data_IF_899231111180
#
_entry.id   IF_899231111180
#
_cell.length_a   1.000
_cell.length_b   1.000
_cell.length_c   1.000
_cell.angle_alpha   90.00
_cell.angle_beta   90.00
_cell.angle_gamma   90.00
#
_symmetry.space_group_name_H-M   'P 1'
#
loop_
_entity.id
_entity.type
_entity.pdbx_description
1 polymer ?
#
# COMPACT_ATOMS: atom_id res chain seq x y z
N UNK A 1 9.24 11.02 -30.12
CA UNK A 1 10.17 11.97 -29.30
C UNK A 1 10.82 10.79 -28.63
N UNK A 2 11.51 10.40 -28.21
CA UNK A 2 11.90 9.04 -27.68
C UNK A 2 11.77 9.75 -25.98
N UNK A 3 10.80 9.27 -24.99
CA UNK A 3 10.53 9.09 -23.69
C UNK A 3 12.06 8.71 -22.90
N UNK A 4 12.93 9.72 -22.50
CA UNK A 4 13.95 9.23 -21.44
C UNK A 4 13.18 8.67 -19.69
N UNK A 5 13.38 7.61 -20.19
CA UNK A 5 12.55 7.25 -18.84
C UNK A 5 13.72 6.83 -17.96
N UNK A 6 13.85 7.75 -16.44
CA UNK A 6 14.99 7.56 -15.90
C UNK A 6 14.80 5.49 -15.23
N UNK A 7 16.04 4.71 -15.74
CA UNK A 7 15.61 3.45 -15.55
C UNK A 7 15.57 3.00 -14.16
N UNK A 8 15.68 4.26 -12.75
CA UNK A 8 15.09 3.62 -11.50
C UNK A 8 13.78 3.56 -11.27
N UNK A 9 12.95 4.30 -11.73
CA UNK A 9 11.64 4.73 -11.36
C UNK A 9 11.08 2.82 -12.04
N UNK A 10 11.35 2.44 -12.64
CA UNK A 10 10.84 1.05 -13.43
C UNK A 10 11.41 0.10 -12.06
N UNK A 11 12.32 -0.21 -12.10
CA UNK A 11 13.10 -1.24 -11.31
C UNK A 11 11.79 -1.24 -9.65
N UNK A 12 11.94 0.03 -9.21
CA UNK A 12 10.77 -0.18 -7.95
C UNK A 12 9.80 -0.46 -8.41
N UNK A 13 8.98 -0.24 -9.50
CA UNK A 13 7.77 -0.61 -10.22
C UNK A 13 7.44 -2.14 -10.63
N UNK A 14 8.89 -2.82 -11.14
CA UNK A 14 8.74 -4.23 -11.02
C UNK A 14 8.52 -4.99 -9.74
N UNK A 15 9.73 -4.38 -8.72
CA UNK A 15 9.04 -4.78 -7.34
C UNK A 15 7.30 -5.01 -6.65
N UNK A 16 7.28 -3.62 -6.13
CA UNK A 16 6.55 -3.25 -5.72
C UNK A 16 4.89 -3.43 -6.73
N UNK A 17 5.13 -3.46 -8.18
CA UNK A 17 3.43 -3.45 -8.49
C UNK A 17 3.71 -4.71 -9.77
N UNK A 18 4.05 -6.16 -8.80
CA UNK A 18 3.92 -7.47 -9.51
C UNK A 18 4.79 -7.28 -10.71
N UNK A 19 5.51 -8.15 -11.03
CA UNK A 19 6.08 -8.67 -12.22
C UNK A 19 5.30 -9.55 -11.78
N UNK A 20 4.36 -9.81 -12.51
CA UNK A 20 3.42 -10.32 -13.51
C UNK A 20 4.69 -10.62 -14.58
N UNK A 21 5.87 -11.61 -14.06
CA UNK A 21 6.35 -12.51 -15.31
C UNK A 21 5.65 -13.12 -15.52
N UNK A 22 4.72 -13.19 -16.09
CA UNK A 22 3.37 -14.09 -17.03
C UNK A 22 4.90 -14.99 -17.98
N UNK A 23 4.50 -16.34 -17.14
CA UNK A 23 5.22 -16.99 -17.98
C UNK A 23 5.10 -16.93 -19.43
N UNK A 24 5.59 -17.10 -20.31
CA UNK A 24 6.05 -17.50 -21.40
C UNK A 24 7.31 -17.51 -22.59
N UNK A 25 8.49 -17.71 -22.12
CA UNK A 25 8.90 -18.25 -23.79
C UNK A 25 10.29 -19.22 -23.32
N UNK A 26 9.55 -20.60 -22.68
CA UNK A 26 10.40 -21.66 -22.82
C UNK A 26 9.61 -22.99 -22.47
N UNK A 27 9.27 -23.75 -23.81
CA UNK A 27 8.18 -24.70 -23.39
C UNK A 27 8.72 -25.78 -23.02
N UNK A 28 9.98 -25.69 -21.64
CA UNK A 28 10.23 -26.53 -20.72
C UNK A 28 9.48 -26.51 -19.31
N UNK A 29 9.02 -27.32 -19.10
CA UNK A 29 8.47 -27.51 -17.92
C UNK A 29 9.27 -26.81 -16.61
N UNK A 30 9.35 -25.81 -16.72
CA UNK A 30 10.34 -25.28 -15.83
C UNK A 30 9.62 -24.86 -14.58
N UNK A 31 10.07 -25.08 -13.23
CA UNK A 31 10.09 -24.81 -12.11
C UNK A 31 9.07 -23.72 -12.06
N UNK A 32 8.29 -22.67 -11.40
CA UNK A 32 7.24 -21.67 -11.21
C UNK A 32 8.45 -21.10 -10.60
N UNK A 33 8.76 -19.69 -10.87
CA UNK A 33 9.64 -18.47 -10.13
C UNK A 33 9.31 -18.39 -8.77
N UNK A 34 8.18 -18.55 -8.11
CA UNK A 34 7.87 -18.44 -6.96
C UNK A 34 6.61 -19.52 -6.67
N UNK A 35 6.16 -19.98 -5.32
CA UNK A 35 5.55 -20.62 -4.78
C UNK A 35 4.20 -19.92 -4.56
N UNK A 36 4.14 -18.53 -3.36
CA UNK A 36 3.63 -17.47 -3.64
C UNK A 36 3.76 -16.31 -3.42
N UNK A 37 3.04 -15.07 -3.41
CA UNK A 37 2.82 -13.86 -3.62
C UNK A 37 2.47 -12.98 -2.69
N UNK A 38 2.42 -11.93 -2.37
CA UNK A 38 1.15 -11.10 -1.37
C UNK A 38 1.63 -10.33 -0.40
N UNK A 39 0.95 -9.34 0.36
CA UNK A 39 1.27 -8.33 1.19
C UNK A 39 1.13 -9.39 2.76
N UNK A 40 2.35 -8.75 3.44
CA UNK A 40 2.62 -9.96 4.78
C UNK A 40 2.80 -8.31 6.02
N UNK A 41 2.33 -8.41 7.18
CA UNK A 41 3.40 -7.62 7.90
C UNK A 41 4.45 -8.06 8.66
N UNK A 42 5.36 -7.63 8.69
CA UNK A 42 6.83 -8.11 9.71
C UNK A 42 6.28 -7.70 10.86
N UNK A 43 7.10 -8.52 11.80
CA UNK A 43 6.88 -8.93 13.14
C UNK A 43 8.53 -8.85 13.35
N UNK A 44 8.92 -7.52 14.19
CA UNK A 44 9.92 -7.58 14.71
C UNK A 44 11.08 -7.31 14.07
N UNK A 45 10.89 -7.50 12.94
CA UNK A 45 12.03 -8.05 11.80
C UNK A 45 12.81 -9.75 11.61
N UNK A 46 11.98 -10.06 12.45
CA UNK A 46 11.82 -11.51 12.32
C UNK A 46 11.13 -12.52 11.53
N UNK A 47 9.64 -12.28 10.99
CA UNK A 47 8.91 -13.47 10.55
C UNK A 47 8.04 -12.25 9.71
N UNK A 48 7.30 -13.16 8.84
CA UNK A 48 6.03 -12.38 8.25
C UNK A 48 4.49 -12.94 8.55
N UNK A 49 3.56 -12.60 8.84
CA UNK A 49 2.14 -13.03 9.03
C UNK A 49 1.07 -11.97 8.18
N UNK A 50 0.48 -12.89 7.55
CA UNK A 50 -0.93 -12.51 6.97
C UNK A 50 -1.49 -12.14 7.23
N UNK A 51 -3.01 -11.50 6.68
CA UNK A 51 -4.05 -11.60 7.34
C UNK A 51 -4.95 -12.73 8.11
N UNK A 52 -4.48 -13.86 7.52
CA UNK A 52 -4.92 -15.01 8.24
C UNK A 52 -4.44 -15.55 9.44
N UNK A 53 -3.51 -14.72 9.88
CA UNK A 53 -2.56 -14.98 10.76
C UNK A 53 -1.29 -16.22 10.39
N UNK A 54 -1.13 -16.89 9.72
CA UNK A 54 -0.31 -17.31 8.81
C UNK A 54 1.21 -17.08 8.90
N UNK A 55 2.33 -17.52 9.26
CA UNK A 55 3.11 -16.95 9.90
C UNK A 55 4.90 -17.46 8.77
N UNK A 56 5.04 -16.37 8.57
CA UNK A 56 5.99 -16.91 7.23
C UNK A 56 7.73 -16.39 7.67
N UNK A 57 8.46 -17.51 7.93
CA UNK A 57 9.72 -17.61 8.47
C UNK A 57 10.66 -17.51 7.08
N UNK A 58 11.26 -16.31 6.83
CA UNK A 58 12.20 -16.25 5.90
C UNK A 58 13.02 -17.17 6.14
N UNK A 59 14.53 -17.86 5.65
CA UNK A 59 15.69 -18.62 5.47
C UNK A 59 16.83 -17.43 5.84
N UNK A 60 17.64 -17.08 6.72
CA UNK A 60 18.25 -15.89 6.78
C UNK A 60 19.51 -15.24 5.63
N UNK A 61 19.61 -16.79 4.56
CA UNK A 61 20.24 -16.23 3.31
C UNK A 61 19.35 -15.72 2.70
N UNK A 62 18.23 -15.59 2.35
CA UNK A 62 17.56 -15.13 1.64
C UNK A 62 16.98 -13.80 2.16
N UNK A 63 16.74 -13.48 3.39
CA UNK A 63 17.11 -11.90 3.80
C UNK A 63 18.27 -11.37 3.58
N UNK A 64 19.52 -11.89 3.68
CA UNK A 64 20.88 -10.84 3.48
C UNK A 64 20.74 -10.92 2.06
N UNK A 65 20.02 -11.62 1.07
CA UNK A 65 19.81 -11.20 -0.41
C UNK A 65 19.14 -10.21 -0.51
N UNK A 66 17.79 -9.80 0.30
CA UNK A 66 16.85 -9.09 -0.12
C UNK A 66 17.52 -7.67 0.26
N UNK A 67 18.10 -7.38 1.90
CA UNK A 67 18.94 -6.42 2.39
C UNK A 67 20.29 -6.07 0.95
N UNK A 68 21.04 -6.80 0.50
CA UNK A 68 21.42 -6.39 -0.26
C UNK A 68 20.71 -5.44 -0.82
N UNK A 69 19.34 -5.42 -1.53
CA UNK A 69 18.59 -5.17 -2.51
C UNK A 69 18.15 -3.71 -2.26
N UNK A 70 18.78 -3.37 -0.87
CA UNK A 70 17.57 -2.44 0.28
C UNK A 70 16.12 -2.47 1.00
N UNK A 71 15.98 -3.83 0.95
CA UNK A 71 14.85 -3.87 1.74
C UNK A 71 15.42 -4.55 3.54
N UNK A 72 14.91 -3.78 4.03
CA UNK A 72 15.23 -4.25 5.52
C UNK A 72 14.01 -4.59 6.19
N UNK A 73 13.70 -5.70 6.94
CA UNK A 73 12.55 -6.03 7.18
C UNK A 73 12.34 -5.47 8.62
N UNK A 74 13.64 -5.41 9.28
CA UNK A 74 13.59 -4.88 10.67
C UNK A 74 12.69 -3.22 10.63
N UNK A 75 12.79 -2.56 9.28
CA UNK A 75 12.18 -0.96 9.10
C UNK A 75 11.02 -1.10 8.32
N UNK A 76 10.57 -2.36 8.27
CA UNK A 76 8.88 -2.47 7.34
C UNK A 76 7.96 -2.71 8.09
N UNK A 77 6.99 -2.26 8.20
CA UNK A 77 5.63 -2.67 8.94
C UNK A 77 4.86 -3.53 7.76
N UNK A 78 4.54 -2.98 6.62
CA UNK A 78 3.83 -4.07 5.52
C UNK A 78 4.76 -4.20 4.02
N UNK A 79 5.23 -5.03 4.10
CA UNK A 79 5.98 -5.90 2.74
C UNK A 79 4.79 -6.58 1.68
N UNK A 80 5.42 -6.28 0.95
CA UNK A 80 5.04 -6.95 -0.53
C UNK A 80 6.23 -8.58 -1.01
N UNK A 81 5.96 -9.40 -0.74
CA UNK A 81 6.90 -10.75 -1.06
C UNK A 81 6.73 -11.59 -1.88
N UNK A 82 7.21 -12.21 -2.48
CA UNK A 82 7.34 -13.34 -3.27
C UNK A 82 8.70 -13.77 -2.94
N UNK A 83 8.06 -15.50 -2.88
CA UNK A 83 9.04 -16.87 -1.59
C UNK A 83 8.51 -18.20 -2.67
N UNK A 84 9.55 -18.77 -2.39
CA UNK A 84 9.38 -20.56 -2.63
C UNK A 84 9.14 -20.97 -0.63
N UNK A 85 8.75 -22.29 -0.82
CA UNK A 85 8.15 -23.14 -0.02
C UNK A 85 9.99 -23.73 0.43
N UNK A 86 10.01 -23.75 1.70
CA UNK A 86 10.97 -24.44 1.72
C UNK A 86 11.00 -25.80 1.96
N UNK A 87 11.48 -27.19 1.35
CA UNK A 87 10.96 -28.25 1.44
C UNK A 87 10.76 -28.83 3.38
N UNK A 88 10.11 -30.24 3.21
CA UNK A 88 9.30 -30.47 4.58
C UNK A 88 8.46 -28.95 5.24
N UNK A 89 8.02 -28.04 4.46
CA UNK A 89 6.95 -27.05 4.79
C UNK A 89 5.71 -27.17 4.29
N UNK A 90 4.40 -26.92 5.07
CA UNK A 90 3.35 -26.83 4.83
C UNK A 90 2.83 -26.14 3.20
N UNK A 91 2.58 -27.23 2.25
CA UNK A 91 2.07 -26.28 1.11
C UNK A 91 0.82 -25.71 0.79
N UNK A 92 -0.03 -25.79 1.42
CA UNK A 92 -1.46 -25.33 1.50
C UNK A 92 -1.38 -24.38 2.74
N UNK A 93 -1.84 -23.11 2.52
CA UNK A 93 -2.25 -22.14 3.06
C UNK A 93 -3.47 -22.41 4.36
N UNK A 94 -3.72 -22.04 5.57
CA UNK A 94 -4.65 -21.77 6.23
C UNK A 94 -6.14 -20.34 5.39
N UNK A 95 -7.32 -20.90 5.35
CA UNK A 95 -7.82 -19.95 4.96
C UNK A 95 -8.38 -19.46 6.37
N UNK A 96 -9.35 -18.43 6.35
CA UNK A 96 -9.89 -17.49 7.38
C UNK A 96 -10.54 -18.20 8.54
N UNK A 97 -11.31 -19.94 8.00
CA UNK A 97 -11.67 -20.54 8.89
C UNK A 97 -11.12 -21.91 9.08
N UNK A 98 -9.63 -21.83 9.30
CA UNK A 98 -9.02 -22.90 9.16
C UNK A 98 -7.94 -22.54 10.45
N UNK A 99 -7.25 -23.35 11.34
CA UNK A 99 -6.01 -23.18 11.98
C UNK A 99 -4.89 -22.57 11.23
N UNK A 100 -4.62 -21.11 11.61
CA UNK A 100 -2.88 -20.60 11.03
C UNK A 100 -2.56 -21.51 11.50
N UNK A 101 -1.26 -21.41 10.11
CA UNK A 101 0.10 -22.25 9.94
C UNK A 101 1.67 -21.56 10.13
N UNK A 102 2.47 -22.24 10.14
CA UNK A 102 3.76 -21.50 10.59
C UNK A 102 4.26 -22.32 8.58
N UNK A 103 4.85 -21.36 7.84
CA UNK A 103 6.09 -21.71 6.74
C UNK A 103 7.12 -21.51 6.66
N UNK A 104 8.27 -22.21 6.58
CA UNK A 104 9.60 -21.69 6.55
C UNK A 104 9.78 -21.19 5.04
N UNK A 105 10.04 -20.47 4.09
CA UNK A 105 10.31 -19.76 2.92
C UNK A 105 11.59 -19.41 2.69
N UNK A 106 11.89 -19.63 1.21
CA UNK A 106 12.73 -18.70 1.05
C UNK A 106 12.49 -17.07 -0.03
N UNK A 107 12.58 -16.05 0.77
CA UNK A 107 12.42 -14.54 -0.32
C UNK A 107 12.98 -14.79 -1.53
N UNK A 108 12.43 -15.05 -2.64
CA UNK A 108 12.54 -14.55 -4.51
C UNK A 108 12.97 -12.99 -4.49
N UNK A 109 11.68 -11.93 -3.92
CA UNK A 109 11.37 -10.95 -3.67
C UNK A 109 10.83 -10.41 -2.41
N UNK A 110 11.21 -8.97 -1.94
CA UNK A 110 10.72 -8.16 -0.85
C UNK A 110 10.96 -7.04 -1.12
N UNK A 111 9.65 -6.21 -0.90
CA UNK A 111 9.71 -4.47 -1.02
C UNK A 111 8.68 -3.75 0.32
N UNK A 112 9.39 -2.74 0.79
CA UNK A 112 8.84 -2.41 1.69
C UNK A 112 7.35 -1.73 1.11
N UNK A 113 6.28 -1.68 2.18
CA UNK A 113 5.14 -1.03 1.68
C UNK A 113 5.15 0.62 2.63
N UNK A 114 5.43 1.76 2.12
CA UNK A 114 5.51 2.99 2.94
C UNK A 114 4.62 2.48 3.85
N UNK A 115 4.82 3.01 5.08
CA UNK A 115 4.20 2.42 6.26
C UNK A 115 3.74 3.72 7.57
N UNK A 116 3.01 4.75 7.27
CA UNK A 116 2.64 5.27 8.37
C UNK A 116 1.41 5.57 9.40
N UNK A 117 1.64 6.63 10.43
CA UNK A 117 0.75 6.79 10.90
C UNK A 117 -0.52 7.69 10.88
N UNK A 118 -1.31 7.89 10.86
CA UNK A 118 -2.65 8.98 10.17
C UNK A 118 -2.33 9.82 11.22
N UNK A 119 -2.99 10.94 10.83
CA UNK A 119 -2.63 12.69 11.39
C UNK A 119 -4.29 12.41 11.65
N UNK A 120 -4.41 12.83 12.87
CA UNK A 120 -5.58 13.27 13.29
C UNK A 120 -5.88 15.03 13.46
N UNK A 121 -6.52 15.59 13.22
CA UNK A 121 -7.59 16.84 13.07
C UNK A 121 -8.81 17.12 14.03
N UNK A 122 -9.03 17.98 14.66
CA UNK A 122 -10.13 18.56 15.10
C UNK A 122 -11.41 18.75 14.10
N UNK A 123 -11.18 19.27 13.01
CA UNK A 123 -11.91 20.58 11.68
C UNK A 123 -11.14 20.10 10.37
N UNK A 124 -11.82 20.40 9.93
CA UNK A 124 -11.41 20.73 8.30
C UNK A 124 -10.33 21.97 8.20
N UNK A 125 -10.57 22.97 8.99
CA UNK A 125 -9.89 24.14 9.25
C UNK A 125 -8.35 23.81 9.99
N UNK A 126 -8.25 22.90 10.99
CA UNK A 126 -7.15 22.26 11.96
C UNK A 126 -6.24 21.56 10.86
N UNK A 127 -6.67 21.11 10.14
CA UNK A 127 -6.48 20.09 9.24
C UNK A 127 -5.33 20.66 8.20
N UNK A 128 -5.98 21.78 7.56
CA UNK A 128 -5.50 22.81 6.92
C UNK A 128 -4.20 23.36 7.38
N UNK A 129 -4.29 24.12 8.77
CA UNK A 129 -3.34 24.88 9.40
C UNK A 129 -1.99 23.53 9.81
N UNK A 130 -2.25 22.38 10.13
CA UNK A 130 -1.44 21.09 10.15
C UNK A 130 -0.69 20.53 9.65
N UNK A 131 -1.53 20.31 8.58
CA UNK A 131 -0.48 18.97 7.22
C UNK A 131 -0.27 19.65 6.30
N UNK A 132 0.66 20.37 5.77
CA UNK A 132 0.66 20.71 4.19
C UNK A 132 -0.28 20.27 3.15
N UNK A 133 -0.57 20.94 1.93
CA UNK A 133 -1.05 20.29 1.01
C UNK A 133 -0.63 21.47 -0.08
N UNK A 134 0.22 20.84 -0.52
CA UNK A 134 0.00 22.50 -2.27
C UNK A 134 0.51 21.92 -3.33
N UNK A 135 0.38 20.28 -3.45
CA UNK A 135 -0.09 19.35 -4.73
C UNK A 135 -0.97 18.49 -4.97
N UNK A 136 -1.86 18.88 -5.87
CA UNK A 136 -2.91 17.77 -6.44
C UNK A 136 -2.04 16.17 -6.35
N UNK A 137 -2.90 15.18 -6.41
CA UNK A 137 -2.61 13.47 -6.79
C UNK A 137 -2.96 13.49 -8.60
N UNK A 138 -2.66 12.70 -9.14
CA UNK A 138 -3.25 12.28 -10.71
C UNK A 138 -4.35 11.20 -10.07
N UNK A 139 -4.08 10.53 -9.40
CA UNK A 139 -5.25 9.39 -9.12
C UNK A 139 -4.81 8.24 -7.80
N UNK A 140 -6.04 7.87 -7.55
CA UNK A 140 -5.78 6.90 -6.05
C UNK A 140 -6.32 5.55 -7.12
N UNK A 141 -6.89 5.17 -8.15
CA UNK A 141 -7.18 4.19 -9.33
C UNK A 141 -6.25 4.51 -10.26
N UNK A 142 -4.82 3.85 -10.02
CA UNK A 142 -3.88 4.17 -11.19
C UNK A 142 -3.99 2.69 -12.21
N UNK A 143 -3.63 3.15 -13.57
CA UNK A 143 -3.96 1.44 -14.00
C UNK A 143 -2.20 1.42 -14.82
N UNK A 144 -1.76 -0.05 -15.09
CA UNK A 144 -0.50 -0.14 -15.43
C UNK A 144 -0.90 -0.59 -16.83
N UNK A 145 0.86 -0.66 -17.08
CA UNK A 145 0.79 -1.15 -19.00
C UNK A 145 0.39 -2.38 -19.57
N UNK A 146 -0.40 -3.26 -18.35
CA UNK A 146 -1.19 -4.02 -19.05
C UNK A 146 -2.75 -3.76 -18.55
N UNK A 147 -3.03 -2.98 -18.57
CA UNK A 147 -4.74 -2.49 -17.96
C UNK A 147 -4.98 -2.79 -16.90
N UNK A 148 -4.22 -3.59 -15.83
CA UNK A 148 -5.18 -3.63 -14.59
C UNK A 148 -5.02 -2.14 -13.88
N UNK A 149 -6.13 -1.75 -13.48
CA UNK A 149 -6.54 -1.02 -12.35
C UNK A 149 -6.29 -1.32 -10.82
N UNK A 150 -5.52 -0.69 -10.08
CA UNK A 150 -5.35 -1.13 -8.98
C UNK A 150 -6.30 0.36 -7.71
N UNK A 151 -6.86 -0.40 -6.89
CA UNK A 151 -8.02 0.75 -6.02
C UNK A 151 -7.62 0.71 -4.30
N UNK A 152 -7.57 1.38 -4.05
CA UNK A 152 -7.82 1.75 -2.44
C UNK A 152 -8.28 0.45 -1.94
N UNK A 153 -7.75 -0.61 -0.87
CA UNK A 153 -8.33 -1.60 -0.39
C UNK A 153 -7.70 -1.60 1.26
N UNK A 154 -8.32 -2.19 1.72
CA UNK A 154 -8.00 -2.80 3.59
C UNK A 154 -7.01 -4.08 3.92
N UNK A 155 -6.05 -3.84 4.28
CA UNK A 155 -5.09 -4.92 4.70
C UNK A 155 -5.38 -4.79 6.00
N UNK A 156 -6.41 -6.30 6.28
CA UNK A 156 -7.03 -6.43 7.55
C UNK A 156 -8.45 -5.77 8.19
N UNK A 157 -7.71 -5.37 9.38
CA UNK A 157 -8.83 -4.41 9.73
C UNK A 157 -8.37 -2.81 10.53
N UNK A 158 -7.27 -2.70 9.87
CA UNK A 158 -6.46 -2.16 10.52
C UNK A 158 -5.44 -0.80 9.97
N UNK A 159 -5.11 -1.10 8.73
CA UNK A 159 -4.44 -0.60 7.71
C UNK A 159 -5.19 -0.60 6.09
N UNK A 160 -4.97 1.13 5.97
CA UNK A 160 -5.39 1.56 4.70
C UNK A 160 -4.30 1.47 3.28
N UNK A 161 -4.56 0.97 2.47
CA UNK A 161 -3.48 1.02 1.48
C UNK A 161 -4.23 1.63 0.36
N UNK A 162 -3.31 2.68 0.28
CA UNK A 162 -4.17 3.51 -0.80
C UNK A 162 -2.44 3.45 -2.41
N UNK A 163 -2.55 2.88 -3.65
CA UNK A 163 -1.86 3.45 -4.88
C UNK A 163 -2.05 4.44 -5.40
N UNK A 164 -1.46 5.59 -4.37
CA UNK A 164 -1.00 6.80 -4.89
C UNK A 164 -0.10 7.47 -6.12
N UNK A 165 -0.82 7.72 -7.82
CA UNK A 165 -0.06 8.12 -8.56
C UNK A 165 -0.21 9.74 -8.25
N UNK A 166 1.13 10.33 -8.71
CA UNK A 166 1.24 11.86 -8.52
C UNK A 166 2.17 12.26 -10.35
N UNK A 167 2.31 13.35 -10.20
CA UNK A 167 3.54 13.87 -11.48
C UNK A 167 4.52 14.63 -10.60
N UNK A 168 5.70 14.70 -10.45
CA UNK A 168 6.76 14.73 -10.08
C UNK A 168 8.64 15.64 -11.07
N UNK A 169 9.45 15.84 -10.72
CA UNK A 169 10.81 15.92 -11.24
C UNK A 169 11.34 14.54 -11.58
N UNK A 170 11.78 14.48 -12.84
CA UNK A 170 12.59 13.58 -13.10
C UNK A 170 13.57 13.05 -12.44
N UNK A 171 13.88 13.25 -11.03
CA UNK A 171 15.11 12.84 -9.74
C UNK A 171 14.35 12.18 -8.40
N UNK A 172 15.73 11.27 -8.24
CA UNK A 172 15.22 10.44 -7.25
C UNK A 172 15.24 11.58 -6.03
N UNK A 173 16.18 12.31 -5.65
CA UNK A 173 15.91 13.88 -4.61
C UNK A 173 14.55 14.21 -4.58
N UNK A 174 13.90 14.90 -5.33
CA UNK A 174 12.34 15.11 -5.57
C UNK A 174 11.51 14.08 -4.65
N UNK A 175 11.44 12.80 -5.50
CA UNK A 175 10.55 11.91 -4.63
C UNK A 175 10.65 11.72 -3.40
N UNK A 176 11.87 11.89 -2.47
CA UNK A 176 12.00 12.10 -1.26
C UNK A 176 11.47 12.90 -0.30
N UNK A 177 10.89 14.34 -0.85
CA UNK A 177 10.30 15.67 -0.85
C UNK A 177 9.03 15.49 -0.60
N UNK A 178 8.09 14.15 -1.58
CA UNK A 178 7.09 14.20 -1.57
C UNK A 178 6.28 13.46 -0.14
N UNK A 179 5.53 13.98 0.31
CA UNK A 179 4.47 13.47 1.46
C UNK A 179 3.74 13.64 1.21
N UNK A 180 2.74 12.28 1.32
CA UNK A 180 1.53 11.82 1.46
C UNK A 180 0.58 11.25 2.75
N UNK A 181 0.20 12.21 3.43
CA UNK A 181 -0.14 12.56 4.55
C UNK A 181 -1.54 11.95 4.82
N UNK A 182 -2.21 10.77 4.97
CA UNK A 182 -3.66 10.82 5.78
C UNK A 182 -4.09 11.14 6.72
N UNK A 183 -5.17 11.95 6.81
CA UNK A 183 -6.04 12.83 8.00
C UNK A 183 -7.29 12.40 8.31
N UNK A 184 -7.42 12.15 9.42
CA UNK A 184 -8.88 11.97 9.48
C UNK A 184 -9.19 13.03 10.69
N UNK A 185 -10.84 13.14 10.36
CA UNK A 185 -10.92 14.33 11.42
C UNK A 185 -12.04 13.82 12.43
N UNK A 186 -11.55 14.47 13.78
CA UNK A 186 -12.33 13.42 14.61
C UNK A 186 -13.50 14.47 15.50
N UNK A 187 -14.48 14.42 14.25
CA UNK A 187 -16.11 15.40 14.77
C UNK A 187 -16.98 14.46 14.56
N UNK A 188 -18.43 14.95 15.09
CA UNK A 188 -19.40 14.76 14.93
C UNK A 188 -19.85 14.86 13.11
N UNK A 189 -19.25 15.03 12.46
CA UNK A 189 -20.27 15.71 11.16
C UNK A 189 -19.03 14.42 10.38
N UNK A 190 -18.04 13.95 10.36
CA UNK A 190 -17.11 13.13 9.73
C UNK A 190 -17.63 12.17 9.42
N UNK A 191 -18.59 11.33 10.27
CA UNK A 191 -19.31 10.09 10.48
C UNK A 191 -20.75 9.90 10.29
N UNK A 192 -21.26 9.47 8.93
CA UNK A 192 -22.44 8.91 8.88
C UNK A 192 -22.33 7.31 9.87
N UNK A 193 -23.20 7.09 10.24
CA UNK A 193 -22.89 5.46 11.41
C UNK A 193 -22.34 4.64 10.10
N UNK A 194 -22.07 4.58 9.61
CA UNK A 194 -21.86 3.63 8.40
C UNK A 194 -20.32 3.60 7.38
N UNK A 195 -20.25 5.22 7.28
CA UNK A 195 -19.28 5.70 6.55
C UNK A 195 -18.03 6.38 7.21
N UNK A 196 -16.76 6.28 6.88
CA UNK A 196 -15.70 6.74 7.29
C UNK A 196 -14.69 7.36 6.99
N UNK A 197 -14.65 8.96 7.01
CA UNK A 197 -13.90 9.34 5.75
C UNK A 197 -12.68 10.09 6.37
N UNK A 198 -11.50 10.00 5.12
CA UNK A 198 -10.20 10.64 5.29
C UNK A 198 -9.82 11.16 4.29
N UNK A 199 -8.91 12.59 4.07
CA UNK A 199 -8.43 13.25 3.62
C UNK A 199 -7.04 12.99 3.33
N UNK A 200 -6.56 12.92 2.08
CA UNK A 200 -5.34 12.13 1.54
C UNK A 200 -4.24 14.26 0.88
N UNK A 201 -3.48 14.21 1.30
CA UNK A 201 -2.86 15.79 1.73
C UNK A 201 -1.87 15.45 0.95
N UNK A 202 -1.37 16.43 0.28
CA UNK A 202 0.11 15.68 -0.68
C UNK A 202 0.83 16.83 -0.99
N UNK A 203 1.88 16.89 -0.16
CA UNK A 203 3.21 18.13 -0.09
C UNK A 203 3.96 17.61 -1.18
N UNK A 204 4.42 18.33 -2.09
CA UNK A 204 5.53 18.10 -2.79
C UNK A 204 7.02 18.67 -2.83
N UNK A 205 6.71 19.29 -1.19
CA UNK A 205 7.90 20.20 -0.74
C UNK A 205 8.34 20.86 -1.70
N UNK A 206 9.55 21.13 -2.34
CA UNK A 206 10.74 22.18 -3.39
C UNK A 206 10.22 21.67 -4.84
N UNK A 207 9.54 20.76 -5.04
CA UNK A 207 9.62 20.08 -6.55
C UNK A 207 8.38 21.14 -7.15
N UNK A 208 8.55 21.40 -7.94
CA UNK A 208 7.81 22.46 -8.98
C UNK A 208 7.58 22.13 -10.33
N UNK A 209 7.91 20.60 -10.85
CA UNK A 209 7.77 20.14 -12.42
C UNK A 209 7.28 19.05 -12.21
N UNK A 210 6.71 18.79 -13.25
CA UNK A 210 5.73 17.49 -13.59
C UNK A 210 5.92 16.35 -14.44
N UNK A 211 7.32 16.81 -14.61
CA UNK A 211 7.70 15.79 -16.16
C UNK A 211 7.67 13.85 -15.95
N UNK A 212 7.68 12.80 -14.92
CA UNK A 212 7.15 11.99 -15.33
C UNK A 212 6.04 11.69 -13.96
N UNK A 213 5.60 10.27 -13.91
CA UNK A 213 4.12 9.79 -13.28
C UNK A 213 4.88 8.97 -12.27
N UNK A 214 4.86 9.36 -10.96
CA UNK A 214 5.29 8.35 -9.88
C UNK A 214 4.45 7.44 -9.31
N UNK A 215 4.25 6.07 -9.25
CA UNK A 215 3.13 5.57 -8.20
C UNK A 215 3.83 5.33 -7.09
N UNK A 216 3.08 4.84 -5.93
CA UNK A 216 3.40 4.17 -4.58
C UNK A 216 1.91 3.84 -4.06
N UNK A 217 2.67 2.25 -3.41
CA UNK A 217 1.56 1.89 -2.63
C UNK A 217 1.81 2.51 -1.11
N UNK A 218 0.85 3.04 -0.42
CA UNK A 218 0.89 4.21 0.52
C UNK A 218 0.30 3.13 1.72
N UNK A 219 0.57 2.81 2.77
CA UNK A 219 -0.56 2.32 3.79
C UNK A 219 -0.06 2.96 4.79
N UNK A 220 -1.45 3.35 5.73
CA UNK A 220 -1.95 3.97 6.87
C UNK A 220 -2.05 2.95 7.82
N UNK A 221 -2.20 3.32 9.56
CA UNK A 221 -2.14 2.27 10.04
C UNK A 221 -3.49 3.40 10.91
N UNK A 222 -4.47 2.80 10.62
CA UNK A 222 -6.07 3.35 11.17
C UNK A 222 -6.58 2.29 12.07
N UNK A 223 -5.68 1.74 12.78
CA UNK A 223 -6.36 0.78 13.66
C UNK A 223 -7.12 1.23 14.73
N UNK A 224 -6.56 2.62 15.61
CA UNK A 224 -7.47 3.17 16.67
C UNK A 224 -8.50 3.81 16.25
N UNK A 225 -8.73 4.42 14.81
CA UNK A 225 -9.59 5.24 14.29
C UNK A 225 -10.79 3.91 14.15
N UNK A 226 -10.62 3.08 13.38
CA UNK A 226 -11.29 1.93 13.77
C UNK A 226 -11.88 1.41 14.22
N UNK A 227 -11.40 1.41 15.90
CA UNK A 227 -11.52 1.09 17.04
C UNK A 227 -12.72 1.59 17.62
N UNK A 228 -12.34 2.95 17.68
CA UNK A 228 -12.63 4.33 17.83
C UNK A 228 -14.36 4.20 17.45
N UNK A 229 -14.23 3.86 15.77
CA UNK A 229 -15.70 3.75 15.44
C UNK A 229 -16.55 2.91 15.60
N UNK A 230 -15.83 1.71 15.63
CA UNK A 230 -16.92 0.54 16.15
C UNK A 230 -17.30 0.54 17.64
N UNK A 231 -16.48 1.54 18.24
CA UNK A 231 -16.60 1.71 19.80
C UNK A 231 -18.05 2.48 19.97
N UNK A 232 -18.22 4.13 18.97
CA UNK A 232 -18.98 4.77 18.72
C UNK A 232 -20.78 4.20 18.06
N UNK A 233 -20.19 3.58 17.11
CA UNK A 233 -21.18 2.89 16.15
C UNK A 233 -21.97 1.45 16.37
N UNK A 234 -21.47 0.70 17.40
CA UNK A 234 -21.44 -0.51 17.18
C UNK A 234 -21.08 -1.23 16.24
N UNK A 235 -20.57 -0.92 14.93
CA UNK A 235 -20.15 -2.06 14.20
C UNK A 235 -18.39 -1.52 13.50
N UNK A 236 -17.78 -1.80 12.99
CA UNK A 236 -17.14 -1.65 11.67
C UNK A 236 -17.89 -0.28 10.60
N UNK A 237 -17.10 0.36 9.66
CA UNK A 237 -17.58 1.40 8.94
C UNK A 237 -17.92 0.25 7.43
N UNK A 238 -18.89 0.21 6.80
CA UNK A 238 -18.81 -0.41 5.85
C UNK A 238 -18.61 0.27 4.34
N UNK A 239 -18.49 1.17 4.42
CA UNK A 239 -17.42 2.55 3.51
C UNK A 239 -16.56 2.87 3.58
N UNK A 240 -15.28 3.25 3.48
CA UNK A 240 -14.22 4.23 3.61
C UNK A 240 -14.27 5.22 2.41
N UNK A 241 -14.79 6.30 2.76
CA UNK A 241 -14.25 7.68 1.74
C UNK A 241 -12.76 8.29 1.73
N UNK A 242 -12.05 8.33 0.60
CA UNK A 242 -10.95 8.75 0.61
C UNK A 242 -11.32 10.35 -0.17
N UNK A 243 -11.12 11.06 0.43
CA UNK A 243 -10.92 12.34 -0.31
C UNK A 243 -9.90 13.26 -0.54
N UNK A 244 -9.18 13.07 -2.08
CA UNK A 244 -8.16 13.69 -2.83
C UNK A 244 -8.63 14.86 -3.58
N UNK A 245 -7.47 15.53 -3.51
CA UNK A 245 -7.67 17.12 -4.54
C UNK A 245 -6.23 16.25 -6.23
N UNK A 246 -7.42 16.36 -6.87
CA UNK A 246 -6.71 15.56 -7.84
C UNK A 246 -6.59 16.21 -9.19
N UNK A 247 -5.94 16.02 -9.85
CA UNK A 247 -5.09 16.78 -11.48
C UNK A 247 -4.43 16.27 -11.97
N UNK A 248 -4.85 15.87 -13.36
CA UNK A 248 -4.49 14.52 -14.54
C UNK A 248 -3.12 15.16 -14.59
N UNK A 249 -2.85 16.79 -14.82
CA UNK A 249 -1.54 16.99 -15.27
C UNK A 249 -1.02 16.75 -13.84
N UNK A 250 -0.86 17.19 -12.64
CA UNK A 250 -0.34 17.29 -11.56
C UNK A 250 -0.14 18.64 -11.22
N UNK A 251 -0.38 20.09 -12.25
CA UNK A 251 0.31 20.83 -12.49
C UNK A 251 -0.85 22.32 -11.24
N UNK A 252 -2.20 21.85 -11.18
CA UNK A 252 -3.32 22.75 -10.22
C UNK A 252 -3.41 22.13 -9.49
N UNK A 253 -3.42 22.60 -7.98
CA UNK A 253 -4.26 22.41 -6.54
C UNK A 253 -5.21 22.66 -7.09
N UNK A 254 -6.46 21.59 -7.03
CA UNK A 254 -7.98 21.86 -7.42
C UNK A 254 -8.48 23.04 -6.04
N UNK A 255 -9.65 23.65 -5.63
CA UNK A 255 -10.17 23.59 -4.55
C UNK A 255 -10.85 22.23 -4.03
N UNK A 256 -11.64 21.44 -5.23
CA UNK A 256 -12.67 20.41 -4.48
C UNK A 256 -11.91 19.39 -4.43
N UNK A 257 -12.25 18.06 -3.12
CA UNK A 257 -11.93 16.77 -3.15
C UNK A 257 -12.77 16.32 -4.61
N UNK A 258 -11.84 15.29 -4.51
CA UNK A 258 -12.75 13.59 -5.65
C UNK A 258 -12.66 12.97 -4.42
N UNK A 259 -13.88 12.09 -4.37
CA UNK A 259 -14.00 10.71 -3.34
C UNK A 259 -13.77 9.57 -4.07
N UNK A 260 -13.01 8.91 -3.25
CA UNK A 260 -12.96 7.48 -3.56
C UNK A 260 -13.52 6.68 -2.81
N UNK A 261 -14.12 5.62 -2.75
CA UNK A 261 -15.28 5.17 -2.35
C UNK A 261 -14.45 3.69 -2.54
N UNK A 262 -14.51 2.92 -1.06
CA UNK A 262 -13.95 1.53 -1.18
C UNK A 262 -15.50 0.77 -0.19
N UNK A 263 -15.67 0.37 -0.54
CA UNK A 263 -16.99 -0.81 -0.21
C UNK A 263 -16.34 -1.82 0.78
N UNK A 264 -16.66 -2.09 2.30
CA UNK A 264 -15.92 -3.22 3.01
C UNK A 264 -17.24 -3.69 3.36
N UNK A 265 -16.71 -5.48 3.26
CA UNK A 265 -17.34 -6.56 3.67
C UNK A 265 -16.51 -7.32 4.58
N UNK A 266 -16.96 -6.94 5.87
CA UNK A 266 -16.29 -7.64 7.22
C UNK A 266 -16.75 -8.84 7.23
N UNK A 267 -18.05 -9.59 6.94
CA UNK A 267 -17.35 -11.37 6.31
C UNK A 267 -17.18 -11.93 5.73
N UNK A 268 -15.57 -10.83 4.51
CA UNK A 268 -15.34 -11.76 3.68
C UNK A 268 -14.02 -10.93 3.51
N UNK A 269 -13.60 -9.79 4.13
CA UNK A 269 -12.79 -9.31 4.15
C UNK A 269 -11.15 -9.64 5.15
N UNK A 270 -12.01 -10.33 6.49
CA UNK A 270 -11.05 -11.73 7.45
C UNK A 270 -10.77 -12.47 6.06
N UNK A 271 -10.93 -13.13 5.04
CA UNK A 271 -10.79 -13.90 3.75
C UNK A 271 -10.57 -13.80 2.53
N UNK A 272 -10.25 -12.66 1.81
CA UNK A 272 -9.52 -12.52 0.71
C UNK A 272 -8.85 -11.00 1.09
N UNK A 273 -7.42 -11.18 0.40
CA UNK A 273 -6.55 -11.02 -0.12
C UNK A 273 -5.44 -11.83 -0.37
#
# INVERSE_FOLDING_TARGET
MFMKQLKFLMVAFTLLMGVSLTSCLSDDAGESMYDGIGYVRTVMGTYFIDPNGNTYYPTSSSVVEMEAQGFKMSEADLAYIAFKYVEDTPTTKADANTTPKTFRIKLVSAAAVDSYQTEEAASIEDMETMVPENAPIVTLEPTDNYGQTYKPWMYGTEMLVLPVSWKMENKEEMLKQHTLSLVYIDSDEAESGTELVFYLRHDKGTDTKTDVFAVRNKAYNIKNIMEGFKTKNGSYPTTIIVKAKTDVDGATLPENYTDYSISLNWSTQSKSN
#
